data_IF_749115683071
#
_entry.id   IF_749115683071
#
_cell.length_a   1.000
_cell.length_b   1.000
_cell.length_c   1.000
_cell.angle_alpha   90.00
_cell.angle_beta   90.00
_cell.angle_gamma   90.00
#
_symmetry.space_group_name_H-M   'P 1'
#
loop_
_entity.id
_entity.type
_entity.pdbx_description
1 polymer ?
#
# COMPACT_ATOMS: atom_id res chain seq x y z
N UNK A 1 -17.03 -21.36 1.25
CA UNK A 1 -16.67 -20.44 0.07
C UNK A 1 -16.00 -19.70 0.01
N UNK A 2 -14.82 -19.66 -0.44
CA UNK A 2 -13.49 -18.73 -0.28
C UNK A 2 -13.61 -17.42 -1.24
N UNK A 3 -14.53 -16.53 -0.87
CA UNK A 3 -14.45 -15.71 -1.51
C UNK A 3 -13.31 -14.39 -1.94
N UNK A 4 -12.22 -14.46 -0.92
CA UNK A 4 -11.21 -13.61 -0.90
C UNK A 4 -9.73 -14.13 -0.99
N UNK A 5 -9.37 -15.28 -2.12
CA UNK A 5 -8.77 -15.35 -3.10
C UNK A 5 -8.80 -14.30 -3.92
N UNK A 6 -7.91 -13.67 -3.80
CA UNK A 6 -8.01 -12.36 -5.21
C UNK A 6 -6.22 -12.42 -4.99
N UNK A 7 -5.74 -13.20 -5.87
CA UNK A 7 -4.72 -12.96 -6.33
C UNK A 7 -4.53 -11.10 -7.55
N UNK A 8 -4.09 -10.23 -6.47
CA UNK A 8 -3.53 -8.61 -6.91
C UNK A 8 -4.49 -8.22 -7.81
N UNK A 9 -5.89 -7.46 -6.80
CA UNK A 9 -6.34 -7.05 -7.78
C UNK A 9 -5.85 -5.52 -7.82
N UNK A 10 -5.84 -5.17 -8.80
CA UNK A 10 -5.30 -3.61 -9.79
C UNK A 10 -6.38 -2.83 -8.80
N UNK A 11 -5.86 -1.59 -8.72
CA UNK A 11 -6.94 -0.47 -8.41
C UNK A 11 -7.42 0.06 -8.73
N UNK A 12 -7.01 0.05 -10.73
CA UNK A 12 -7.86 0.83 -11.43
C UNK A 12 -8.86 -0.86 -11.84
N UNK A 13 -9.39 -1.63 -11.35
CA UNK A 13 -10.22 -2.90 -11.81
C UNK A 13 -11.14 -2.56 -10.03
N UNK A 14 -10.66 -2.33 -9.36
CA UNK A 14 -11.78 -1.96 -8.04
C UNK A 14 -12.56 -1.12 -8.24
N UNK A 15 -11.46 0.57 -8.91
CA UNK A 15 -12.11 1.61 -9.31
C UNK A 15 -13.06 1.52 -10.19
N UNK A 16 -13.06 0.97 -11.60
CA UNK A 16 -14.03 0.38 -12.24
C UNK A 16 -15.56 -0.40 -11.57
N UNK A 17 -15.06 -1.28 -10.78
CA UNK A 17 -16.16 -2.16 -10.60
C UNK A 17 -17.25 -1.13 -9.49
N UNK A 18 -16.78 -0.60 -8.61
CA UNK A 18 -17.14 0.39 -7.70
C UNK A 18 -17.90 1.25 -8.31
N UNK A 19 -17.08 1.90 -9.38
CA UNK A 19 -17.61 3.50 -10.03
C UNK A 19 -19.21 2.71 -10.97
N UNK A 20 -19.02 1.53 -11.88
CA UNK A 20 -19.74 0.68 -12.28
C UNK A 20 -21.30 0.50 -11.38
N UNK A 21 -20.84 -0.18 -10.23
CA UNK A 21 -22.04 -0.40 -9.15
C UNK A 21 -22.48 0.72 -8.83
N UNK A 22 -21.88 2.22 -8.78
CA UNK A 22 -22.45 3.04 -8.38
C UNK A 22 -23.21 3.66 -9.48
N UNK A 23 -22.85 3.53 -10.64
CA UNK A 23 -23.58 4.53 -11.87
C UNK A 23 -24.79 3.50 -11.93
N UNK A 24 -24.95 2.09 -11.53
CA UNK A 24 -26.22 1.18 -12.04
C UNK A 24 -26.95 1.50 -10.80
N UNK A 25 -26.59 2.09 -9.57
CA UNK A 25 -27.87 2.44 -8.35
C UNK A 25 -28.31 3.66 -9.01
N UNK A 26 -27.51 4.56 -9.40
CA UNK A 26 -27.68 6.27 -9.56
C UNK A 26 -28.77 6.50 -10.95
N UNK A 27 -28.35 5.53 -11.98
CA UNK A 27 -29.39 5.14 -13.51
C UNK A 27 -30.55 4.60 -13.19
N UNK A 28 -30.93 3.89 -11.99
CA UNK A 28 -32.23 3.32 -11.78
C UNK A 28 -32.81 4.78 -10.89
N UNK A 29 -32.25 5.21 -10.00
CA UNK A 29 -33.09 6.02 -9.43
C UNK A 29 -33.41 7.49 -10.26
N UNK A 30 -32.29 7.59 -10.97
CA UNK A 30 -32.48 8.49 -12.12
C UNK A 30 -33.64 8.22 -13.19
N UNK A 31 -34.35 6.89 -13.34
CA UNK A 31 -34.71 6.37 -14.67
C UNK A 31 -36.59 6.39 -13.49
N UNK A 32 -36.62 5.79 -12.22
CA UNK A 32 -37.73 6.24 -11.86
C UNK A 32 -38.04 8.22 -11.71
N UNK A 33 -37.02 8.91 -11.36
CA UNK A 33 -37.72 10.19 -10.71
C UNK A 33 -37.69 10.92 -12.11
N UNK A 34 -37.17 10.77 -13.47
CA UNK A 34 -37.43 11.97 -14.47
C UNK A 34 -38.21 11.40 -15.59
N UNK A 35 -38.96 11.92 -15.88
CA UNK A 35 -40.00 11.77 -16.90
C UNK A 35 -39.55 11.96 -18.39
N UNK A 36 -38.47 12.58 -18.59
CA UNK A 36 -37.58 12.85 -19.87
C UNK A 36 -36.11 11.76 -19.48
N UNK A 37 -36.76 10.66 -20.27
CA UNK A 37 -35.56 9.38 -20.31
C UNK A 37 -34.12 9.37 -21.08
N UNK A 38 -34.44 10.09 -21.23
CA UNK A 38 -32.55 10.75 -22.66
C UNK A 38 -31.58 11.85 -22.03
N UNK A 39 -32.48 12.39 -20.53
CA UNK A 39 -31.38 13.21 -19.36
C UNK A 39 -31.11 11.90 -18.61
N UNK A 40 -31.26 10.41 -18.55
CA UNK A 40 -30.57 9.58 -17.68
C UNK A 40 -29.37 9.86 -18.11
N UNK A 41 -29.30 9.49 -19.09
CA UNK A 41 -27.85 8.47 -20.06
C UNK A 41 -26.85 9.93 -19.63
N UNK A 42 -27.16 11.53 -19.53
CA UNK A 42 -25.88 12.37 -19.74
C UNK A 42 -25.87 12.32 -17.77
N UNK A 43 -26.79 11.63 -17.55
CA UNK A 43 -26.41 11.50 -15.58
C UNK A 43 -25.94 10.03 -15.67
N UNK A 44 -26.06 9.10 -16.05
CA UNK A 44 -25.21 8.14 -15.82
C UNK A 44 -24.07 8.27 -16.30
N UNK A 45 -23.44 8.89 -17.41
CA UNK A 45 -22.19 8.96 -18.27
C UNK A 45 -21.59 9.96 -17.10
N UNK A 46 -21.71 10.96 -16.52
CA UNK A 46 -21.42 12.08 -15.82
C UNK A 46 -21.00 11.44 -14.23
N UNK A 47 -21.67 10.67 -13.75
CA UNK A 47 -21.93 10.16 -12.73
C UNK A 47 -20.60 8.79 -12.49
N UNK A 48 -20.73 8.19 -14.03
CA UNK A 48 -19.79 7.37 -14.14
C UNK A 48 -17.95 8.04 -13.92
N UNK A 49 -18.42 8.82 -14.76
CA UNK A 49 -16.91 9.94 -14.95
C UNK A 49 -16.51 10.43 -13.87
N UNK A 50 -16.67 10.34 -13.01
CA UNK A 50 -16.54 11.62 -11.77
C UNK A 50 -16.28 10.36 -10.73
N UNK A 51 -17.52 9.33 -10.30
CA UNK A 51 -16.89 8.44 -9.56
C UNK A 51 -15.46 7.62 -10.03
N UNK A 52 -15.19 7.16 -10.99
CA UNK A 52 -14.36 6.24 -11.51
C UNK A 52 -13.15 6.87 -11.09
N UNK A 53 -13.03 8.66 -11.46
CA UNK A 53 -11.81 9.41 -11.24
C UNK A 53 -11.87 9.88 -10.03
N UNK A 54 -12.86 10.08 -9.01
CA UNK A 54 -12.45 9.80 -7.64
C UNK A 54 -12.17 8.63 -6.97
N UNK A 55 -12.62 7.61 -7.10
CA UNK A 55 -12.32 6.19 -6.89
C UNK A 55 -10.68 5.54 -6.82
N UNK A 56 -10.56 6.06 -8.45
CA UNK A 56 -9.14 5.83 -8.73
C UNK A 56 -7.76 6.59 -8.16
N UNK A 57 -8.41 8.07 -7.97
CA UNK A 57 -7.35 8.87 -7.29
C UNK A 57 -7.42 8.90 -5.63
N UNK A 58 -8.32 7.98 -4.87
CA UNK A 58 -8.45 7.76 -3.87
C UNK A 58 -8.07 6.58 -3.18
N UNK A 59 -7.69 5.90 -4.18
CA UNK A 59 -7.47 4.26 -3.84
C UNK A 59 -5.67 4.14 -4.18
N UNK A 60 -5.40 5.16 -5.10
CA UNK A 60 -4.03 5.59 -5.64
C UNK A 60 -3.20 6.34 -4.11
N UNK A 61 -4.09 7.31 -4.15
CA UNK A 61 -3.73 7.86 -2.90
C UNK A 61 -3.42 7.35 -1.21
N UNK A 62 -4.34 6.36 -1.20
CA UNK A 62 -4.33 5.51 -0.08
C UNK A 62 -3.31 4.70 -0.49
N UNK A 63 -3.10 4.06 -1.39
CA UNK A 63 -1.61 3.09 -1.48
C UNK A 63 -0.38 4.00 -0.98
N UNK A 64 -0.40 4.98 -1.75
CA UNK A 64 1.06 5.77 -2.18
C UNK A 64 0.95 5.93 -0.68
N UNK A 65 0.26 6.49 -0.03
CA UNK A 65 0.87 6.97 1.64
C UNK A 65 1.01 5.89 2.41
N UNK A 66 0.54 4.34 2.28
CA UNK A 66 0.55 3.19 3.02
C UNK A 66 2.14 2.78 2.98
N UNK A 67 2.66 3.06 1.62
CA UNK A 67 3.49 2.33 0.96
C UNK A 67 4.78 3.05 1.95
N UNK A 68 4.62 4.62 1.95
CA UNK A 68 5.62 5.35 2.33
C UNK A 68 5.65 5.61 3.95
N UNK A 69 4.72 4.92 4.71
CA UNK A 69 4.39 4.60 5.71
C UNK A 69 5.76 3.39 6.20
N UNK A 70 5.34 2.39 5.34
CA UNK A 70 5.72 1.46 5.86
C UNK A 70 7.31 1.75 5.48
N UNK A 71 7.84 2.39 4.56
CA UNK A 71 9.00 2.83 4.01
C UNK A 71 9.31 3.38 5.24
N UNK A 72 9.44 4.17 5.68
CA UNK A 72 9.73 5.54 6.51
C UNK A 72 10.26 4.73 7.79
N UNK A 73 9.01 3.60 8.32
CA UNK A 73 9.86 3.13 9.20
C UNK A 73 10.75 1.56 9.17
N UNK A 74 10.81 1.01 7.98
CA UNK A 74 11.65 -0.06 7.54
C UNK A 74 13.27 1.10 6.98
N UNK A 75 13.36 2.39 6.60
CA UNK A 75 14.13 3.45 6.70
C UNK A 75 15.11 3.37 7.76
N UNK A 76 13.96 4.28 8.74
CA UNK A 76 14.95 4.55 9.93
C UNK A 76 15.01 3.74 10.98
N UNK A 77 15.38 2.33 11.33
CA UNK A 77 15.93 1.48 11.40
C UNK A 77 17.24 1.32 10.99
N UNK A 78 17.67 1.73 9.44
CA UNK A 78 18.69 1.21 8.74
C UNK A 78 19.32 2.86 8.89
N UNK A 79 19.20 4.08 8.64
CA UNK A 79 19.66 5.33 7.81
C UNK A 79 20.04 6.13 8.35
N UNK A 80 21.03 6.68 8.14
CA UNK A 80 21.34 7.84 7.89
C UNK A 80 20.58 9.05 7.07
N UNK A 81 20.38 10.48 7.89
CA UNK A 81 19.37 11.57 7.46
C UNK A 81 19.55 11.89 5.82
N UNK A 82 20.69 11.26 5.36
CA UNK A 82 21.33 11.81 3.67
C UNK A 82 20.79 10.77 3.20
N UNK A 83 20.39 9.55 3.24
CA UNK A 83 19.55 8.34 2.63
C UNK A 83 18.31 8.70 2.11
N UNK A 84 17.55 9.27 3.60
CA UNK A 84 16.04 9.68 3.40
C UNK A 84 15.78 10.71 2.62
N UNK A 85 16.94 11.65 2.60
CA UNK A 85 16.49 12.77 1.54
C UNK A 85 16.76 12.48 0.25
N UNK A 86 18.12 11.36 -0.75
CA UNK A 86 17.52 10.99 -1.63
C UNK A 86 16.78 10.07 -2.33
N UNK A 87 15.84 9.27 -1.32
CA UNK A 87 15.00 8.12 -1.40
C UNK A 87 13.54 9.38 -1.44
N UNK A 88 13.73 10.06 -0.77
CA UNK A 88 12.46 11.11 -1.23
C UNK A 88 12.12 11.55 -2.64
N UNK A 89 13.20 12.26 -3.16
CA UNK A 89 13.91 13.05 -4.06
C UNK A 89 13.70 12.64 -5.55
N UNK A 90 14.64 11.33 -5.48
CA UNK A 90 15.48 10.71 -6.84
C UNK A 90 14.69 9.45 -7.03
N UNK A 91 14.21 9.06 -6.31
CA UNK A 91 13.43 7.63 -6.52
C UNK A 91 11.84 7.43 -7.56
N UNK A 92 11.97 6.67 -8.49
CA UNK A 92 10.55 6.91 -9.44
C UNK A 92 9.92 6.08 -8.00
N UNK A 93 8.33 6.10 -8.67
CA UNK A 93 7.20 5.60 -8.12
C UNK A 93 7.24 4.15 -8.19
N UNK A 94 7.94 3.36 -6.88
CA UNK A 94 7.93 2.37 -7.17
C UNK A 94 6.78 1.16 -7.00
N UNK A 95 7.01 0.00 -7.47
CA UNK A 95 5.70 -0.47 -7.38
C UNK A 95 5.51 -1.39 -6.55
N UNK A 96 4.13 -1.85 -6.38
CA UNK A 96 4.16 -2.59 -4.92
C UNK A 96 4.57 -3.61 -4.42
N UNK A 97 4.86 -4.46 -5.74
CA UNK A 97 5.77 -5.72 -5.57
C UNK A 97 7.67 -5.62 -5.34
N UNK A 98 8.20 -4.26 -6.07
CA UNK A 98 9.25 -4.00 -5.67
C UNK A 98 9.42 -3.53 -3.93
N UNK A 99 8.69 -2.46 -3.46
CA UNK A 99 8.67 -2.45 -2.59
C UNK A 99 8.51 -3.51 -1.11
N UNK A 100 7.74 -4.36 -1.58
CA UNK A 100 7.97 -5.87 -0.96
C UNK A 100 8.97 -6.49 -0.80
N UNK A 101 9.59 -6.65 -2.09
CA UNK A 101 10.77 -7.62 -2.21
C UNK A 101 12.17 -6.81 -1.78
N UNK A 102 12.00 -5.48 -1.54
CA UNK A 102 12.88 -4.63 -0.35
C UNK A 102 12.60 -4.92 1.06
N UNK A 103 11.42 -4.63 1.54
CA UNK A 103 11.02 -4.99 2.71
C UNK A 103 11.59 -6.27 3.46
N UNK A 104 11.41 -7.45 2.55
CA UNK A 104 11.86 -8.98 2.90
C UNK A 104 13.46 -9.20 2.87
N UNK A 105 13.93 -8.37 2.14
CA UNK A 105 15.37 -8.66 2.10
C UNK A 105 15.79 -7.55 3.31
N UNK A 106 15.36 -6.44 3.51
CA UNK A 106 15.65 -5.75 4.97
C UNK A 106 15.03 -7.05 6.12
N UNK A 107 13.80 -7.38 6.38
CA UNK A 107 13.96 -7.97 7.19
C UNK A 107 14.71 -9.35 7.45
N UNK A 108 15.11 -9.81 6.89
CA UNK A 108 15.59 -10.99 6.72
C UNK A 108 16.95 -10.81 7.40
N UNK A 109 17.61 -9.64 6.86
CA UNK A 109 19.12 -9.05 6.93
C UNK A 109 19.19 -8.76 8.85
N UNK A 110 17.88 -7.96 8.88
CA UNK A 110 17.89 -7.48 10.17
C UNK A 110 17.72 -8.87 11.31
N UNK A 111 16.96 -9.64 10.97
CA UNK A 111 17.00 -11.14 11.87
C UNK A 111 18.32 -11.82 11.73
N UNK A 112 19.48 -11.47 10.86
CA UNK A 112 20.75 -12.59 10.77
C UNK A 112 21.57 -11.30 12.15
N UNK A 113 21.36 -10.00 11.86
CA UNK A 113 21.65 -9.18 12.80
C UNK A 113 21.54 -9.18 14.26
N UNK A 114 20.18 -9.60 14.30
CA UNK A 114 19.89 -10.05 16.24
C UNK A 114 20.24 -11.10 16.56
N UNK A 115 20.92 -12.05 15.61
CA UNK A 115 21.26 -13.19 16.28
C UNK A 115 22.46 -13.52 16.28
N UNK A 116 23.59 -12.37 15.74
CA UNK A 116 24.84 -11.79 15.80
C UNK A 116 24.71 -11.14 17.14
N UNK A 117 23.68 -10.34 17.34
CA UNK A 117 23.83 -9.05 18.60
C UNK A 117 23.59 -10.59 19.87
N UNK A 118 23.06 -11.23 20.07
CA UNK A 118 22.77 -11.92 21.14
C UNK A 118 23.57 -13.47 21.13
N UNK A 119 24.43 -13.64 20.08
CA UNK A 119 25.32 -14.36 20.77
C UNK A 119 26.48 -13.55 20.90
N UNK A 120 26.89 -12.58 20.42
CA UNK A 120 27.71 -11.74 21.38
C UNK A 120 27.39 -11.50 22.67
N UNK A 121 26.08 -11.17 23.11
CA UNK A 121 25.80 -10.64 24.53
C UNK A 121 26.19 -12.11 25.33
N UNK A 122 25.69 -13.60 25.03
CA UNK A 122 25.91 -14.64 25.43
C UNK A 122 27.21 -14.88 25.27
N UNK A 123 28.29 -14.77 24.31
CA UNK A 123 29.97 -14.31 24.99
C UNK A 123 30.36 -13.66 25.81
N UNK A 124 29.69 -12.49 25.88
CA UNK A 124 30.24 -11.54 27.29
C UNK A 124 29.82 -11.79 28.27
N UNK A 125 28.47 -12.72 28.22
CA UNK A 125 28.05 -12.88 29.67
C UNK A 125 29.06 -14.09 29.99
N UNK A 126 29.42 -15.08 29.01
CA UNK A 126 30.34 -16.25 29.50
C UNK A 126 31.36 -15.92 29.59
N UNK A 127 32.53 -15.28 29.17
CA UNK A 127 33.31 -14.56 29.66
C UNK A 127 33.70 -14.07 30.94
N UNK A 128 32.89 -13.01 30.94
CA UNK A 128 32.71 -12.48 32.58
C UNK A 128 32.50 -13.59 33.70
N UNK A 129 31.97 -14.63 33.45
CA UNK A 129 31.35 -15.69 34.57
C UNK A 129 32.54 -16.51 34.06
N UNK A 130 33.33 -16.71 33.47
CA UNK A 130 34.46 -17.63 33.70
C UNK A 130 35.88 -16.81 34.31
N UNK A 131 35.79 -15.31 34.20
CA UNK A 131 36.74 -14.56 34.31
C UNK A 131 37.19 -14.03 35.92
N UNK A 132 35.87 -14.31 36.60
CA UNK A 132 35.90 -13.58 37.98
C UNK A 132 36.24 -14.85 39.07
N UNK A 133 36.50 -14.80 39.53
CA UNK A 133 36.92 -16.35 40.97
C UNK A 133 36.16 -16.03 41.97
#
# INVERSE_FOLDING_TARGET
MSIFNSKNITPSRLALLNAILLTIIVSILAYIMLDKKWEVIWIAASSFTISYFLYLNTLKYFIYRKIKLIYKLILDTKATKKEEYFYEKIVPEKTIEEVRDEVEKWANFKNVEIQNLKDNEKFRKEFLMKSCP
#
